data_IF_760799729712
#
_entry.id   IF_760799729712
#
_cell.length_a   1.000
_cell.length_b   1.000
_cell.length_c   1.000
_cell.angle_alpha   90.00
_cell.angle_beta   90.00
_cell.angle_gamma   90.00
#
_symmetry.space_group_name_H-M   'P 1'
#
loop_
_entity.id
_entity.type
_entity.pdbx_description
1 polymer ?
#
# COMPACT_ATOMS: atom_id res chain seq x y z
N UNK A 1 -34.09 -0.68 -15.17
CA UNK A 1 -32.94 0.23 -15.42
C UNK A 1 -32.01 -0.68 -15.39
N UNK A 2 -31.13 -0.24 -16.68
CA UNK A 2 -29.96 -0.64 -16.48
C UNK A 2 -28.77 -0.21 -15.63
N UNK A 3 -27.99 -1.31 -15.23
CA UNK A 3 -26.93 -0.74 -14.31
C UNK A 3 -25.61 -0.34 -14.49
N UNK A 4 -25.39 0.69 -13.97
CA UNK A 4 -23.92 1.20 -14.18
C UNK A 4 -22.94 0.40 -14.41
N UNK A 5 -21.27 0.97 -15.16
CA UNK A 5 -20.39 0.36 -15.99
C UNK A 5 -20.06 -0.02 -14.53
N UNK A 6 -20.00 0.53 -13.57
CA UNK A 6 -18.64 0.09 -12.42
C UNK A 6 -19.64 -0.70 -11.42
N UNK A 7 -21.14 -0.68 -11.41
CA UNK A 7 -21.77 -1.98 -10.83
C UNK A 7 -21.18 -2.99 -11.72
N UNK A 8 -21.27 -3.36 -12.29
CA UNK A 8 -21.16 -4.66 -13.41
C UNK A 8 -19.63 -5.13 -12.90
N UNK A 9 -18.57 -3.96 -13.52
CA UNK A 9 -17.25 -4.26 -12.98
C UNK A 9 -16.83 -4.54 -11.86
N UNK A 10 -17.56 -3.96 -10.72
CA UNK A 10 -17.55 -4.84 -9.30
C UNK A 10 -17.88 -6.22 -9.06
N UNK A 11 -18.72 -6.59 -9.99
CA UNK A 11 -19.71 -7.86 -9.84
C UNK A 11 -18.98 -8.81 -10.18
N UNK A 12 -18.29 -8.14 -11.78
CA UNK A 12 -17.57 -9.24 -12.10
C UNK A 12 -16.03 -9.59 -11.81
N UNK A 13 -15.57 -8.50 -10.78
CA UNK A 13 -13.97 -8.83 -10.08
C UNK A 13 -14.59 -9.42 -8.69
N UNK A 14 -15.30 -9.22 -8.35
CA UNK A 14 -15.73 -10.26 -6.93
C UNK A 14 -15.96 -11.60 -6.71
N UNK A 15 -16.01 -11.66 -8.11
CA UNK A 15 -16.52 -13.52 -8.62
C UNK A 15 -15.72 -13.81 -9.66
N UNK A 16 -14.31 -13.07 -9.90
CA UNK A 16 -13.35 -13.27 -10.57
C UNK A 16 -12.81 -13.95 -9.82
N UNK A 17 -12.03 -15.16 -10.73
CA UNK A 17 -10.80 -16.00 -10.34
C UNK A 17 -9.80 -15.41 -10.00
N UNK A 18 -8.75 -15.65 -8.83
CA UNK A 18 -7.29 -15.10 -8.01
C UNK A 18 -6.69 -14.97 -9.39
N UNK A 19 -6.88 -15.66 -10.64
CA UNK A 19 -6.15 -15.08 -11.86
C UNK A 19 -6.22 -14.06 -12.57
N UNK A 20 -7.70 -13.74 -12.30
CA UNK A 20 -8.54 -12.57 -13.00
C UNK A 20 -7.99 -11.25 -12.13
N UNK A 21 -7.96 -11.41 -10.86
CA UNK A 21 -7.76 -10.50 -10.32
C UNK A 21 -6.32 -9.19 -10.25
N UNK A 22 -5.38 -10.08 -11.41
CA UNK A 22 -4.47 -9.05 -11.38
C UNK A 22 -4.06 -7.62 -11.96
N UNK A 23 -5.36 -7.33 -12.50
CA UNK A 23 -5.15 -5.79 -12.08
C UNK A 23 -5.50 -4.99 -11.30
N UNK A 24 -5.73 -5.08 -10.18
CA UNK A 24 -5.75 -4.79 -8.96
C UNK A 24 -7.55 -4.02 -8.79
N UNK A 25 -7.57 -3.58 -7.50
CA UNK A 25 -9.06 -3.30 -7.00
C UNK A 25 -8.83 -1.45 -7.52
N UNK A 26 -10.25 -1.43 -8.47
CA UNK A 26 -9.97 0.25 -8.58
C UNK A 26 -10.51 0.92 -7.73
N UNK A 27 -10.11 1.65 -6.93
CA UNK A 27 -10.45 2.40 -5.83
C UNK A 27 -11.78 3.35 -5.55
N UNK A 28 -11.95 3.80 -6.95
CA UNK A 28 -13.19 4.57 -6.83
C UNK A 28 -14.10 4.15 -7.19
N UNK A 29 -15.17 2.73 -7.07
CA UNK A 29 -15.89 2.32 -7.43
C UNK A 29 -17.05 2.99 -7.14
N UNK A 30 -16.98 3.63 -6.02
CA UNK A 30 -18.36 4.21 -6.08
C UNK A 30 -18.63 5.28 -6.62
N UNK A 31 -17.85 6.25 -7.56
CA UNK A 31 -17.87 7.13 -8.16
C UNK A 31 -18.76 6.89 -9.46
N UNK A 32 -19.77 7.56 -10.00
CA UNK A 32 -21.15 7.69 -10.94
C UNK A 32 -22.00 6.31 -10.94
N UNK A 33 -21.89 6.16 -9.78
CA UNK A 33 -23.23 4.82 -9.41
C UNK A 33 -24.14 5.01 -8.79
N UNK A 34 -25.74 4.42 -9.23
CA UNK A 34 -26.76 5.17 -8.63
C UNK A 34 -26.78 4.95 -7.20
N UNK A 35 -27.69 5.40 -6.02
CA UNK A 35 -27.31 5.19 -4.71
C UNK A 35 -28.32 3.74 -4.60
N UNK A 36 -29.01 3.45 -5.18
CA UNK A 36 -29.52 1.69 -4.73
C UNK A 36 -28.06 0.73 -5.07
N UNK A 37 -27.85 0.55 -6.14
CA UNK A 37 -26.59 -0.19 -6.30
C UNK A 37 -25.70 0.14 -5.22
N UNK A 38 -25.10 1.29 -4.93
CA UNK A 38 -24.45 1.54 -3.92
C UNK A 38 -24.93 0.97 -2.70
N UNK A 39 -26.01 1.24 -2.09
CA UNK A 39 -26.51 0.45 -1.10
C UNK A 39 -26.44 -1.03 -0.96
N UNK A 40 -26.71 -1.88 -1.92
CA UNK A 40 -26.61 -2.83 -2.46
C UNK A 40 -25.09 -3.40 -2.09
N UNK A 41 -24.46 -2.63 -3.01
CA UNK A 41 -22.91 -2.75 -3.11
C UNK A 41 -22.22 -2.76 -1.71
N UNK A 42 -22.30 -1.88 -1.00
CA UNK A 42 -22.21 -1.72 0.49
C UNK A 42 -22.19 -3.06 1.28
N UNK A 43 -23.53 -3.39 1.43
CA UNK A 43 -24.48 -4.76 1.75
C UNK A 43 -23.25 -5.92 1.52
N UNK A 44 -22.84 -5.98 -0.03
CA UNK A 44 -21.49 -7.03 -0.60
C UNK A 44 -20.71 -7.31 0.35
N UNK A 45 -20.00 -5.89 0.37
CA UNK A 45 -18.60 -5.26 0.81
C UNK A 45 -18.45 -5.96 2.58
N UNK A 46 -19.49 -5.50 2.88
CA UNK A 46 -19.62 -5.69 4.56
C UNK A 46 -20.04 -6.86 4.90
N UNK A 47 -20.66 -7.91 4.61
CA UNK A 47 -20.64 -9.34 4.63
C UNK A 47 -19.34 -10.00 3.82
N UNK A 48 -18.69 -9.31 2.94
CA UNK A 48 -17.93 -10.53 2.75
C UNK A 48 -16.62 -10.25 3.23
N UNK A 49 -16.58 -9.43 3.74
CA UNK A 49 -14.88 -8.36 4.66
C UNK A 49 -15.69 -9.18 5.93
N UNK A 50 -16.58 -8.98 6.94
CA UNK A 50 -16.51 -9.56 8.32
C UNK A 50 -17.41 -10.47 8.51
N UNK A 51 -17.76 -11.74 7.09
CA UNK A 51 -18.17 -13.28 7.29
C UNK A 51 -17.28 -13.95 6.67
N UNK A 52 -16.95 -13.61 5.64
CA UNK A 52 -16.35 -14.19 4.23
C UNK A 52 -15.03 -14.07 5.14
N UNK A 53 -14.33 -12.96 5.63
CA UNK A 53 -13.00 -13.09 5.84
C UNK A 53 -11.90 -12.83 4.33
N UNK A 54 -12.95 -11.78 3.47
CA UNK A 54 -12.22 -11.71 2.20
C UNK A 54 -11.50 -9.98 3.04
N UNK A 55 -10.32 -10.38 3.30
CA UNK A 55 -9.46 -9.06 3.47
C UNK A 55 -8.90 -7.90 1.87
N UNK A 56 -8.92 -8.64 1.09
CA UNK A 56 -9.11 -7.81 -0.33
C UNK A 56 -10.19 -6.74 -0.48
N UNK A 57 -10.88 -6.68 0.21
CA UNK A 57 -11.88 -5.92 0.26
C UNK A 57 -12.07 -4.75 1.18
N UNK A 58 -10.73 -4.91 1.92
CA UNK A 58 -10.11 -4.07 3.27
C UNK A 58 -10.07 -2.77 2.67
N UNK A 59 -10.04 -2.28 1.01
CA UNK A 59 -9.58 -0.84 0.97
C UNK A 59 -10.97 0.23 0.08
N UNK A 60 -12.12 -0.62 0.29
CA UNK A 60 -13.56 -0.47 -0.47
C UNK A 60 -13.97 0.07 0.96
N UNK A 61 -13.64 -0.70 2.34
CA UNK A 61 -14.33 -0.54 3.58
C UNK A 61 -14.61 1.26 4.39
N UNK A 62 -13.11 1.79 4.13
CA UNK A 62 -13.29 3.36 4.37
C UNK A 62 -14.09 4.21 3.79
N UNK A 63 -15.01 4.09 2.72
CA UNK A 63 -15.74 4.54 1.51
C UNK A 63 -17.34 4.66 1.60
N UNK A 64 -17.85 3.13 2.88
CA UNK A 64 -18.85 2.77 2.93
C UNK A 64 -19.59 4.33 3.76
N UNK A 65 -20.73 4.18 3.48
CA UNK A 65 -21.91 5.20 4.18
C UNK A 65 -22.72 4.90 5.36
N UNK A 66 -23.31 3.41 4.96
CA UNK A 66 -23.96 2.75 5.71
C UNK A 66 -23.36 2.09 6.95
N UNK A 67 -22.57 1.72 6.91
CA UNK A 67 -21.18 0.80 7.62
C UNK A 67 -20.46 2.12 8.21
N UNK A 68 -19.90 1.48 9.36
CA UNK A 68 -18.60 2.46 9.90
C UNK A 68 -17.24 1.30 9.90
N UNK A 69 -16.80 1.60 8.26
CA UNK A 69 -15.60 0.80 7.69
C UNK A 69 -14.36 0.68 8.57
N UNK A 70 -14.02 2.33 8.92
CA UNK A 70 -12.89 2.76 9.73
C UNK A 70 -13.00 1.66 10.81
N UNK A 71 -13.80 1.92 11.86
CA UNK A 71 -13.94 0.84 12.96
C UNK A 71 -13.89 -0.83 12.95
N UNK A 72 -14.59 -0.98 12.04
CA UNK A 72 -14.69 -2.77 11.43
C UNK A 72 -12.93 -2.69 10.78
N UNK A 73 -12.26 -2.29 10.32
CA UNK A 73 -10.90 -2.11 10.39
C UNK A 73 -10.24 -2.51 11.32
N UNK A 74 -9.91 -1.09 12.09
CA UNK A 74 -9.34 -1.74 13.65
C UNK A 74 -9.48 -2.41 14.39
N UNK A 75 -11.31 -3.37 14.75
CA UNK A 75 -11.21 -3.94 14.95
C UNK A 75 -10.59 -5.51 14.34
N UNK A 76 -10.77 -5.61 13.41
CA UNK A 76 -10.12 -6.39 12.15
C UNK A 76 -8.67 -6.67 12.72
N UNK A 77 -7.74 -5.43 12.73
CA UNK A 77 -6.55 -5.30 12.77
C UNK A 77 -5.89 -5.73 13.94
N UNK A 78 -7.21 -5.86 15.13
CA UNK A 78 -6.62 -5.84 16.56
C UNK A 78 -6.43 -7.33 16.88
N UNK A 79 -6.46 -8.47 15.59
CA UNK A 79 -7.15 -9.90 15.90
C UNK A 79 -6.00 -10.45 15.08
N UNK A 80 -5.38 -9.70 14.05
CA UNK A 80 -4.42 -10.21 13.42
C UNK A 80 -3.16 -10.48 13.92
N UNK A 81 -2.73 -11.44 13.38
CA UNK A 81 -1.27 -12.55 13.66
C UNK A 81 -0.03 -11.00 13.52
N UNK A 82 0.95 -10.74 13.91
CA UNK A 82 1.70 -10.23 13.64
C UNK A 82 3.53 -10.91 13.15
N UNK A 83 3.99 -11.35 11.86
CA UNK A 83 3.61 -10.87 11.02
C UNK A 83 2.99 -11.66 10.18
N UNK A 84 2.00 -10.76 9.45
CA UNK A 84 1.28 -11.18 8.23
C UNK A 84 0.44 -10.38 7.05
N UNK A 85 0.53 -10.49 6.06
CA UNK A 85 -0.18 -9.84 4.81
C UNK A 85 -1.71 -9.34 5.15
N UNK A 86 -2.40 -9.77 6.14
CA UNK A 86 -3.68 -9.27 6.81
C UNK A 86 -3.56 -7.72 7.49
N UNK A 87 -2.68 -7.70 8.09
CA UNK A 87 -2.15 -6.44 9.33
C UNK A 87 -1.55 -5.65 8.64
N UNK A 88 -0.47 -5.84 7.10
CA UNK A 88 -0.04 -4.63 6.56
C UNK A 88 -1.58 -3.89 5.64
N UNK A 89 -2.35 -4.98 5.37
CA UNK A 89 -2.99 -4.66 3.79
C UNK A 89 -3.60 -3.80 4.96
N UNK A 90 -4.63 -4.11 6.04
CA UNK A 90 -5.61 -3.46 6.98
C UNK A 90 -4.69 -2.04 7.33
N UNK A 91 -3.59 -2.34 8.28
CA UNK A 91 -3.10 -1.05 8.46
C UNK A 91 -2.07 0.12 7.31
N UNK A 92 -2.16 -0.70 5.86
CA UNK A 92 -1.95 0.40 5.10
C UNK A 92 -3.31 1.07 4.52
N UNK A 93 -4.32 0.31 4.59
CA UNK A 93 -5.85 1.05 4.22
C UNK A 93 -6.24 2.26 5.41
N UNK A 94 -6.34 1.93 6.93
CA UNK A 94 -5.77 2.38 7.82
C UNK A 94 -5.20 3.89 7.97
N UNK A 95 -3.94 3.50 7.61
CA UNK A 95 -2.93 5.02 7.79
C UNK A 95 -3.68 5.67 6.26
N UNK A 96 -3.50 5.41 5.08
CA UNK A 96 -4.03 5.89 4.04
C UNK A 96 -5.57 6.95 4.40
N UNK A 97 -6.28 6.24 5.05
CA UNK A 97 -7.54 7.19 5.34
C UNK A 97 -7.97 8.11 6.05
N UNK A 98 -6.72 7.42 7.15
CA UNK A 98 -6.85 8.47 8.85
C UNK A 98 -5.74 9.66 9.23
N UNK A 99 -4.13 9.02 8.60
CA UNK A 99 -3.18 9.76 8.76
C UNK A 99 -2.21 9.38 9.75
N UNK A 100 -3.19 8.24 10.87
CA UNK A 100 -2.61 8.10 11.94
C UNK A 100 -1.11 7.31 12.05
N UNK A 101 0.15 7.55 12.32
CA UNK A 101 1.08 7.08 12.28
C UNK A 101 1.14 5.81 13.09
N UNK A 102 0.35 5.63 13.52
CA UNK A 102 0.24 4.40 14.97
C UNK A 102 0.23 3.21 14.10
N UNK A 103 -0.60 3.35 12.84
CA UNK A 103 -0.62 2.40 11.32
C UNK A 103 0.74 2.01 11.07
N UNK A 104 1.92 2.72 10.71
CA UNK A 104 3.15 2.47 10.30
C UNK A 104 3.94 1.93 11.45
N UNK A 105 3.87 1.77 12.63
CA UNK A 105 4.09 1.08 13.69
C UNK A 105 3.82 -0.85 13.14
N UNK A 106 2.64 -0.97 13.08
CA UNK A 106 2.17 -2.00 12.21
C UNK A 106 3.27 -2.81 11.12
N UNK A 107 3.91 -1.57 10.33
CA UNK A 107 4.39 -1.88 9.12
C UNK A 107 5.90 -2.59 10.00
N UNK A 108 6.39 -1.70 11.05
CA UNK A 108 7.89 -1.71 11.75
C UNK A 108 7.92 -2.83 12.46
N UNK A 109 6.72 -3.15 13.24
CA UNK A 109 6.84 -4.84 13.19
C UNK A 109 6.85 -6.11 13.19
N UNK A 110 6.07 -5.69 11.87
CA UNK A 110 6.06 -6.68 10.36
C UNK A 110 7.48 -7.00 10.31
N UNK A 111 8.50 -5.89 9.85
CA UNK A 111 9.48 -5.80 9.17
C UNK A 111 10.30 -6.75 10.10
N UNK A 112 10.40 -6.44 11.26
CA UNK A 112 11.25 -6.51 12.90
C UNK A 112 10.90 -8.34 12.92
N UNK A 113 10.00 -8.60 12.92
CA UNK A 113 9.20 -9.55 12.79
C UNK A 113 9.59 -10.60 12.10
N UNK A 114 9.30 -10.44 10.64
CA UNK A 114 9.86 -11.19 9.03
C UNK A 114 11.26 -11.76 9.21
N UNK A 115 11.27 -12.82 9.05
CA UNK A 115 12.68 -13.81 8.30
C UNK A 115 12.86 -13.69 7.20
N UNK A 116 11.39 -13.33 6.12
CA UNK A 116 11.45 -13.38 4.33
C UNK A 116 10.71 -12.61 4.20
N UNK A 117 10.74 -11.94 2.64
CA UNK A 117 10.08 -11.62 2.08
C UNK A 117 10.14 -9.85 2.30
N UNK A 118 11.22 -9.42 3.11
CA UNK A 118 11.40 -8.19 3.67
C UNK A 118 11.26 -7.07 2.62
N UNK A 119 11.37 -7.36 1.45
CA UNK A 119 10.75 -6.56 0.12
C UNK A 119 9.94 -6.41 -0.18
N UNK A 120 8.89 -7.42 0.35
CA UNK A 120 7.32 -6.76 0.28
C UNK A 120 6.96 -5.92 1.13
N UNK A 121 7.71 -6.01 2.24
CA UNK A 121 6.73 -5.16 3.53
C UNK A 121 7.38 -3.65 3.37
N UNK A 122 8.52 -3.72 2.74
CA UNK A 122 8.79 -2.35 2.31
C UNK A 122 8.74 -1.77 1.19
N UNK A 123 8.01 -2.31 0.21
CA UNK A 123 7.24 -2.42 -1.16
C UNK A 123 5.56 -1.65 -0.27
N UNK A 124 5.13 -2.27 0.32
CA UNK A 124 3.94 -2.01 0.90
C UNK A 124 4.06 -0.63 1.68
N UNK A 125 4.98 -0.57 2.52
CA UNK A 125 5.21 0.46 2.48
C UNK A 125 5.53 1.85 2.00
N UNK A 126 6.57 1.98 1.16
CA UNK A 126 5.99 3.06 0.24
C UNK A 126 4.98 3.32 -0.40
N UNK A 127 4.22 2.51 -0.94
CA UNK A 127 2.79 2.75 -1.36
C UNK A 127 1.72 3.41 -0.11
N UNK A 128 1.92 3.50 1.01
CA UNK A 128 1.23 3.98 2.16
C UNK A 128 1.67 5.86 1.51
N UNK A 129 0.50 6.75 2.03
CA UNK A 129 0.79 8.34 2.06
C UNK A 129 1.69 8.63 2.21
N UNK A 130 2.45 9.42 1.93
CA UNK A 130 3.64 10.16 1.83
C UNK A 130 4.09 10.99 3.24
N UNK A 131 4.63 10.38 4.19
CA UNK A 131 4.19 11.12 5.85
C UNK A 131 5.83 10.82 5.98
N UNK A 132 6.47 11.70 7.00
CA UNK A 132 7.86 11.96 7.61
C UNK A 132 8.47 10.68 7.90
N UNK A 133 7.21 9.98 9.15
CA UNK A 133 7.46 8.73 9.78
C UNK A 133 7.95 7.60 8.26
N UNK A 134 7.02 7.85 7.40
CA UNK A 134 7.20 6.30 6.46
C UNK A 134 8.32 6.75 5.92
N UNK A 135 8.51 8.09 5.81
CA UNK A 135 10.20 8.35 4.72
C UNK A 135 11.37 8.61 6.12
N UNK A 136 11.34 8.81 6.85
CA UNK A 136 12.21 8.00 8.15
C UNK A 136 12.62 6.66 8.44
N UNK A 137 11.58 5.80 7.90
CA UNK A 137 11.75 4.33 7.94
C UNK A 137 12.37 3.62 6.57
N UNK A 138 11.86 4.32 5.38
CA UNK A 138 12.36 4.08 4.42
C UNK A 138 13.93 4.18 4.52
N UNK A 139 14.25 5.30 4.98
CA UNK A 139 15.88 5.56 5.10
C UNK A 139 16.74 4.83 5.86
N UNK A 140 16.10 4.96 7.60
CA UNK A 140 16.45 3.58 8.02
C UNK A 140 16.70 2.45 7.44
N UNK A 141 15.92 1.71 7.09
CA UNK A 141 15.99 0.07 6.21
C UNK A 141 17.19 0.57 4.98
N UNK A 142 17.25 1.78 4.46
CA UNK A 142 18.04 1.97 3.40
C UNK A 142 19.79 1.65 3.73
N UNK A 143 20.04 2.33 4.97
CA UNK A 143 21.13 2.74 5.47
C UNK A 143 21.55 1.45 6.29
N UNK A 144 21.03 1.05 6.86
CA UNK A 144 21.06 -0.48 7.84
C UNK A 144 20.90 -1.83 7.14
N UNK A 145 19.78 -1.97 6.36
CA UNK A 145 19.57 -3.35 5.54
C UNK A 145 21.07 -3.75 4.74
N UNK A 146 21.27 -5.25 4.71
CA UNK A 146 22.55 -6.09 3.48
C UNK A 146 21.47 -6.10 2.59
N UNK A 147 20.39 -6.71 2.52
CA UNK A 147 19.76 -7.62 1.46
C UNK A 147 19.53 -6.57 0.49
N UNK A 148 19.88 -7.22 -0.62
CA UNK A 148 19.90 -6.10 -2.11
C UNK A 148 18.32 -5.59 -2.65
N UNK A 149 17.14 -6.64 -2.42
CA UNK A 149 16.14 -6.13 -2.97
C UNK A 149 15.51 -5.34 -2.09
N UNK A 150 15.51 -5.90 -0.59
CA UNK A 150 15.35 -4.78 0.44
C UNK A 150 15.75 -3.17 0.33
N UNK A 151 17.12 -3.32 0.20
CA UNK A 151 17.21 -1.87 0.10
C UNK A 151 17.03 -1.47 -1.33
N UNK A 152 17.00 -2.27 -1.89
CA UNK A 152 16.46 -1.19 -3.75
C UNK A 152 14.75 -1.11 -3.38
N UNK A 153 13.63 -1.53 -2.49
CA UNK A 153 12.81 -1.58 -1.98
C UNK A 153 12.29 0.16 -1.40
N UNK A 154 13.21 0.07 -0.71
CA UNK A 154 13.49 1.43 0.26
C UNK A 154 14.53 2.62 -0.52
N UNK A 155 15.27 2.57 -1.92
CA UNK A 155 15.98 3.31 -2.56
C UNK A 155 14.62 3.90 -3.11
N UNK A 156 14.00 3.36 -3.91
CA UNK A 156 12.53 3.50 -4.76
C UNK A 156 11.59 4.55 -4.00
N UNK A 157 11.63 4.05 -2.97
CA UNK A 157 10.42 4.99 -1.87
C UNK A 157 10.83 6.15 -1.69
N UNK A 158 12.27 6.15 -1.23
CA UNK A 158 12.92 7.14 -0.81
C UNK A 158 12.98 8.29 -1.88
N UNK A 159 13.07 7.76 -3.06
CA UNK A 159 13.28 8.41 -4.38
C UNK A 159 12.17 9.22 -4.67
N UNK A 160 10.83 8.45 -4.68
CA UNK A 160 9.40 9.40 -4.73
C UNK A 160 8.78 9.73 -4.20
N UNK A 161 9.47 9.88 -2.22
CA UNK A 161 9.06 10.81 -1.28
C UNK A 161 9.69 11.87 -2.24
N UNK A 162 11.30 12.33 -2.00
CA UNK A 162 11.91 13.33 -2.53
C UNK A 162 11.83 14.23 -3.35
N UNK A 163 11.17 13.64 -4.93
CA UNK A 163 10.48 13.70 -6.11
C UNK A 163 9.13 14.16 -6.20
N UNK A 164 8.54 13.90 -5.01
CA UNK A 164 7.07 14.07 -5.19
C UNK A 164 6.07 13.08 -6.29
N UNK A 165 6.52 12.10 -6.32
CA UNK A 165 6.05 11.53 -7.59
C UNK A 165 5.48 10.23 -6.97
N UNK A 166 4.20 10.17 -7.84
CA UNK A 166 3.02 8.99 -7.37
C UNK A 166 3.35 7.29 -7.63
N UNK A 167 4.29 6.84 -6.73
CA UNK A 167 4.46 5.77 -6.59
C UNK A 167 3.37 4.42 -7.48
N UNK A 168 2.53 4.85 -8.03
CA UNK A 168 1.22 4.34 -8.80
C UNK A 168 1.18 4.57 -10.62
N UNK A 169 2.60 5.60 -10.67
CA UNK A 169 2.94 5.66 -12.09
C UNK A 169 3.70 4.42 -13.13
N UNK A 170 2.97 4.56 -14.19
CA UNK A 170 2.62 3.24 -15.42
C UNK A 170 4.24 2.79 -15.45
N UNK A 171 4.71 1.31 -15.84
CA UNK A 171 5.73 1.03 -16.08
C UNK A 171 6.82 1.60 -17.00
N UNK A 172 5.98 2.14 -17.89
CA UNK A 172 6.90 2.87 -18.67
C UNK A 172 7.40 4.32 -18.41
N UNK A 173 7.04 5.05 -17.23
CA UNK A 173 7.49 5.88 -16.48
C UNK A 173 8.61 5.68 -14.94
N UNK A 174 8.11 4.53 -14.62
CA UNK A 174 9.31 3.69 -13.68
C UNK A 174 10.56 3.52 -14.50
N UNK A 175 10.55 2.85 -15.33
CA UNK A 175 11.98 3.00 -16.52
C UNK A 175 12.53 4.03 -16.63
N UNK A 176 12.11 5.38 -16.60
CA UNK A 176 13.07 6.25 -16.94
C UNK A 176 13.66 6.50 -15.56
N UNK A 177 13.26 6.63 -14.12
CA UNK A 177 13.96 6.53 -13.38
C UNK A 177 14.99 5.63 -12.84
N UNK A 178 15.10 3.99 -13.58
CA UNK A 178 15.80 3.46 -12.98
C UNK A 178 17.26 3.56 -12.68
N UNK A 179 18.09 4.54 -13.78
CA UNK A 179 19.37 4.92 -13.61
C UNK A 179 19.67 5.43 -12.52
N UNK A 180 18.87 6.31 -11.83
CA UNK A 180 18.94 7.28 -10.71
C UNK A 180 19.08 6.21 -9.63
N UNK A 181 18.23 5.56 -9.70
CA UNK A 181 17.80 4.57 -7.89
C UNK A 181 18.86 3.65 -8.05
N UNK A 182 19.81 3.88 -9.49
CA UNK A 182 21.05 1.96 -9.41
C UNK A 182 21.60 3.14 -8.65
N UNK A 183 22.16 4.25 -8.62
CA UNK A 183 23.04 4.72 -8.09
C UNK A 183 23.27 5.14 -6.93
N UNK A 184 21.85 5.09 -6.16
CA UNK A 184 21.77 4.87 -4.87
C UNK A 184 21.67 3.30 -4.49
N UNK A 185 21.91 2.20 -5.04
CA UNK A 185 21.86 0.58 -4.43
C UNK A 185 23.34 0.27 -4.88
N UNK A 186 23.76 0.48 -6.02
CA UNK A 186 25.02 0.58 -6.43
C UNK A 186 26.03 0.81 -5.80
N UNK A 187 25.75 1.46 -4.58
CA UNK A 187 26.93 1.97 -4.01
C UNK A 187 26.91 0.99 -2.69
N UNK A 188 28.30 0.92 -1.83
CA UNK A 188 28.81 0.61 -0.68
C UNK A 188 28.11 1.30 0.27
N UNK A 189 28.12 0.07 1.64
CA UNK A 189 26.65 0.55 2.41
C UNK A 189 27.16 2.08 3.36
N UNK A 190 28.91 2.09 3.16
CA UNK A 190 28.96 3.17 4.10
C UNK A 190 29.10 4.58 2.93
N UNK A 191 28.61 4.34 1.73
CA UNK A 191 28.62 5.95 1.10
C UNK A 191 26.97 5.68 1.22
N UNK A 192 25.81 4.83 1.55
CA UNK A 192 24.72 5.46 1.17
C UNK A 192 24.07 6.30 1.58
N UNK A 193 24.92 6.84 2.91
CA UNK A 193 24.63 8.14 3.41
C UNK A 193 24.80 9.65 2.32
N UNK A 194 25.77 9.52 2.06
CA UNK A 194 26.71 10.18 1.01
C UNK A 194 25.32 10.10 0.02
N UNK A 195 25.30 8.89 -0.82
CA UNK A 195 23.80 9.41 -2.03
C UNK A 195 22.70 9.87 -1.57
N UNK A 196 22.12 9.67 -0.50
CA UNK A 196 20.97 9.99 0.54
C UNK A 196 21.14 11.67 0.35
N UNK A 197 22.46 11.87 0.53
CA UNK A 197 23.01 13.55 1.11
C UNK A 197 22.57 14.22 -0.37
N UNK A 198 22.94 13.85 -1.19
CA UNK A 198 22.90 14.29 -2.85
C UNK A 198 22.06 14.22 -3.42
N UNK A 199 20.69 13.11 -3.26
CA UNK A 199 19.32 12.96 -3.76
C UNK A 199 18.73 14.49 -3.17
N UNK A 200 18.82 14.52 -1.89
CA UNK A 200 18.15 15.26 -1.10
C UNK A 200 18.68 17.02 -1.46
N UNK A 201 19.83 16.80 -2.02
CA UNK A 201 19.92 18.45 -2.46
C UNK A 201 19.84 18.35 -4.08
N UNK A 202 19.50 17.18 -4.70
CA UNK A 202 19.18 17.55 -6.27
C UNK A 202 20.46 17.52 -6.74
N UNK A 203 21.29 17.15 -6.45
CA UNK A 203 22.54 16.93 -7.06
C UNK A 203 22.57 15.17 -8.19
N UNK A 204 21.41 14.67 -7.81
CA UNK A 204 21.19 13.34 -8.55
C UNK A 204 19.67 13.46 -9.17
#
# INVERSE_FOLDING_TARGET
MENSSEYKQFLSFINASTREKMDGYKLNIFENMYEWERDELEDIIWERFNNESNIELACYLPQLKKYDGIEALQNKLSECAIPSRESRMIAKVLYNSTGKDCYLDIFKENYEKSKENLYIIVTELYYCKPGKKMFDMLCDIYLNCNEELVVNSAAWGIFFYIKGIDPNITLTEKIKYIPIVNMLTECEKTQRMEQLKKLKNGIM
#
